data_IF_242226043998
#
_entry.id   IF_242226043998
#
_cell.length_a   1.000
_cell.length_b   1.000
_cell.length_c   1.000
_cell.angle_alpha   90.00
_cell.angle_beta   90.00
_cell.angle_gamma   90.00
#
_symmetry.space_group_name_H-M   'P 1'
#
loop_
_entity.id
_entity.type
_entity.pdbx_description
1 polymer ?
#
# COMPACT_ATOMS: atom_id res chain seq x y z
N UNK A 1 10.58 -10.54 24.13
CA UNK A 1 11.26 -9.21 23.10
C UNK A 1 10.65 -8.66 22.33
N UNK A 2 10.92 -7.52 21.98
CA UNK A 2 10.40 -6.18 21.03
C UNK A 2 11.71 -5.57 20.32
N UNK A 3 11.21 -5.25 19.30
CA UNK A 3 11.63 -4.47 18.15
C UNK A 3 10.49 -3.70 17.56
N UNK A 4 11.47 -2.34 17.40
CA UNK A 4 10.71 -1.31 16.93
C UNK A 4 11.30 -0.57 15.52
N UNK A 5 10.64 -0.08 14.43
CA UNK A 5 11.29 0.16 13.44
C UNK A 5 10.20 1.55 13.17
N UNK A 6 11.09 2.67 12.71
CA UNK A 6 10.27 4.66 12.62
C UNK A 6 11.43 4.58 11.59
N UNK A 7 10.33 5.07 10.42
CA UNK A 7 11.12 5.46 8.68
C UNK A 7 10.04 6.61 8.75
N UNK A 8 10.48 7.10 7.79
CA UNK A 8 10.18 8.18 7.26
C UNK A 8 10.31 7.94 5.51
N UNK A 9 9.73 7.77 5.00
CA UNK A 9 9.91 7.73 3.53
C UNK A 9 8.77 8.54 2.05
N UNK A 10 9.77 9.47 1.77
CA UNK A 10 9.19 10.20 0.42
C UNK A 10 9.69 10.29 -0.37
N UNK A 11 8.96 10.95 -1.10
CA UNK A 11 9.79 10.94 -2.77
C UNK A 11 11.18 12.07 -2.86
N UNK A 12 12.05 12.13 -2.96
CA UNK A 12 13.18 13.13 -2.55
C UNK A 12 12.96 14.20 -4.15
N UNK A 13 12.26 14.11 -5.02
CA UNK A 13 12.27 15.27 -6.25
C UNK A 13 10.77 14.86 -6.61
N UNK A 14 10.74 15.55 -7.40
CA UNK A 14 9.51 15.74 -8.73
C UNK A 14 10.09 15.24 -10.38
N UNK A 15 9.67 13.99 -10.34
CA UNK A 15 10.23 13.48 -11.63
C UNK A 15 9.67 14.21 -12.77
N UNK A 16 9.54 14.09 -14.28
CA UNK A 16 9.13 14.23 -15.23
C UNK A 16 8.75 12.92 -15.90
N UNK A 17 7.41 13.38 -16.04
CA UNK A 17 6.35 12.15 -16.24
C UNK A 17 6.19 11.97 -17.79
N UNK A 18 6.22 11.18 -18.46
CA UNK A 18 5.96 10.09 -19.42
C UNK A 18 5.03 9.87 -19.67
N UNK A 19 3.71 9.46 -20.64
CA UNK A 19 3.38 8.54 -21.04
C UNK A 19 3.73 7.98 -22.48
N UNK A 20 3.66 6.83 -22.35
CA UNK A 20 3.81 5.87 -23.69
C UNK A 20 2.96 5.23 -24.20
N UNK A 21 2.94 5.08 -25.97
CA UNK A 21 1.42 4.14 -26.45
C UNK A 21 2.56 3.49 -27.88
N UNK A 22 1.94 2.82 -28.20
CA UNK A 22 1.86 2.20 -29.69
C UNK A 22 2.45 3.35 -30.67
N UNK A 23 3.38 3.52 -31.40
CA UNK A 23 3.38 4.33 -32.33
C UNK A 23 2.42 4.22 -33.68
N UNK A 24 1.46 4.87 -33.62
CA UNK A 24 0.50 4.88 -35.11
C UNK A 24 0.12 5.92 -35.26
N UNK A 25 -1.03 6.01 -36.65
CA UNK A 25 -1.10 7.32 -36.93
C UNK A 25 -1.79 8.40 -35.67
N UNK A 26 -2.97 7.57 -34.71
CA UNK A 26 -3.66 7.96 -33.89
C UNK A 26 -3.23 8.74 -32.67
N UNK A 27 -1.73 8.15 -32.12
CA UNK A 27 -1.03 8.62 -31.28
C UNK A 27 -0.32 10.01 -31.61
N UNK A 28 -0.32 9.90 -33.05
CA UNK A 28 0.55 11.34 -33.22
C UNK A 28 -0.70 12.33 -33.44
N UNK A 29 -1.82 12.08 -33.81
CA UNK A 29 -2.94 13.16 -33.68
C UNK A 29 -3.18 13.42 -31.81
N UNK A 30 -3.12 12.66 -31.36
CA UNK A 30 -3.22 12.73 -29.65
C UNK A 30 -2.03 13.28 -29.15
N UNK A 31 -0.88 13.85 -29.98
CA UNK A 31 0.12 14.53 -29.46
C UNK A 31 1.41 13.99 -28.98
N UNK A 32 1.42 12.45 -28.92
CA UNK A 32 2.84 11.16 -29.00
C UNK A 32 3.54 11.22 -30.10
N UNK A 33 4.93 11.66 -29.68
CA UNK A 33 6.45 11.74 -30.75
C UNK A 33 6.76 10.53 -30.27
N UNK A 34 6.72 10.01 -31.74
CA UNK A 34 7.31 8.39 -31.50
C UNK A 34 6.87 7.13 -30.54
N UNK A 35 5.71 7.59 -30.04
CA UNK A 35 5.07 6.88 -28.79
C UNK A 35 5.41 7.44 -27.55
N UNK A 36 6.06 8.59 -26.92
CA UNK A 36 6.06 9.21 -26.28
C UNK A 36 5.64 10.83 -25.87
N UNK A 37 4.55 10.91 -25.01
CA UNK A 37 4.36 12.32 -24.23
C UNK A 37 4.52 12.82 -22.83
N UNK A 38 5.30 14.20 -22.77
CA UNK A 38 6.12 14.24 -21.74
C UNK A 38 4.50 15.05 -21.29
N UNK A 39 4.31 14.41 -20.16
CA UNK A 39 3.49 15.74 -18.99
C UNK A 39 3.60 16.63 -18.27
N UNK A 40 5.18 16.85 -18.71
CA UNK A 40 5.39 17.65 -17.57
C UNK A 40 6.11 17.14 -16.05
N UNK A 41 6.46 18.44 -15.34
CA UNK A 41 7.29 18.13 -13.84
C UNK A 41 6.13 17.39 -13.18
N UNK A 42 6.05 16.45 -12.06
CA UNK A 42 5.18 16.10 -11.44
C UNK A 42 5.79 16.45 -9.49
N UNK A 43 4.88 16.93 -9.55
CA UNK A 43 4.66 17.42 -8.14
C UNK A 43 4.72 16.76 -6.73
N UNK A 44 5.15 15.49 -7.09
CA UNK A 44 5.46 14.19 -6.04
C UNK A 44 6.76 14.72 -4.66
N UNK A 45 7.42 15.66 -4.57
CA UNK A 45 8.19 15.65 -3.52
C UNK A 45 7.93 16.15 -2.29
N UNK A 46 8.34 15.55 -1.25
CA UNK A 46 7.59 15.14 -0.17
C UNK A 46 6.17 14.71 -0.53
N UNK A 47 5.59 13.85 -1.03
CA UNK A 47 4.51 12.79 -1.17
C UNK A 47 5.43 11.57 0.07
N UNK A 48 4.41 10.99 0.33
CA UNK A 48 5.02 9.51 1.15
C UNK A 48 5.16 8.20 0.52
N UNK A 49 5.87 7.62 -0.02
CA UNK A 49 6.42 6.21 -0.23
C UNK A 49 5.23 5.18 0.04
N UNK A 50 4.49 4.71 -1.00
CA UNK A 50 3.33 3.41 -0.36
C UNK A 50 4.14 2.26 -0.86
N UNK A 51 5.11 1.82 0.10
CA UNK A 51 5.92 0.86 0.07
C UNK A 51 5.28 -0.24 1.56
N UNK A 52 4.01 0.28 1.93
CA UNK A 52 3.95 -0.33 3.16
C UNK A 52 3.89 0.86 4.95
N UNK A 53 3.69 -0.10 5.68
CA UNK A 53 3.52 0.89 6.84
C UNK A 53 5.00 1.46 7.04
N UNK A 54 5.29 2.81 7.24
CA UNK A 54 7.03 3.22 7.33
C UNK A 54 7.00 3.43 8.79
N UNK A 55 6.31 2.57 9.89
CA UNK A 55 6.39 2.63 11.27
C UNK A 55 5.75 1.51 11.65
N UNK A 56 6.66 0.34 12.28
CA UNK A 56 5.95 -1.07 12.43
C UNK A 56 6.82 -1.46 14.11
N UNK A 57 6.00 -1.70 14.71
CA UNK A 57 6.14 -2.37 16.31
C UNK A 57 5.88 -3.61 16.73
N UNK A 58 6.45 -4.71 17.44
CA UNK A 58 6.78 -6.09 17.58
C UNK A 58 7.24 -6.05 18.84
N UNK A 59 6.13 -6.58 19.61
CA UNK A 59 6.64 -7.25 20.80
C UNK A 59 5.78 -8.79 21.17
N UNK A 60 6.94 -9.52 21.26
CA UNK A 60 6.57 -11.07 21.53
C UNK A 60 7.16 -11.73 23.30
N UNK A 61 6.22 -12.44 23.63
CA UNK A 61 6.54 -13.49 24.61
C UNK A 61 6.60 -14.62 24.09
N UNK A 62 7.62 -15.48 24.74
CA UNK A 62 7.85 -16.80 24.53
C UNK A 62 8.59 -17.69 25.37
N UNK A 63 7.52 -18.84 24.84
CA UNK A 63 7.85 -19.89 26.72
C UNK A 63 8.49 -21.11 26.15
N UNK A 64 9.64 -21.85 26.71
CA UNK A 64 10.06 -22.87 26.35
C UNK A 64 10.23 -24.16 27.31
N UNK A 65 9.42 -24.80 27.20
CA UNK A 65 9.47 -25.71 28.42
C UNK A 65 10.59 -26.89 27.90
N UNK A 66 11.37 -27.67 29.21
CA UNK A 66 12.09 -28.56 29.22
C UNK A 66 11.54 -29.77 28.43
N UNK A 67 9.95 -30.29 28.62
CA UNK A 67 9.19 -30.91 27.98
C UNK A 67 8.82 -31.35 26.57
N UNK A 68 9.89 -30.37 25.71
CA UNK A 68 10.05 -30.22 24.58
C UNK A 68 8.38 -29.93 24.10
N UNK A 69 8.16 -28.60 24.45
CA UNK A 69 7.04 -27.71 23.45
C UNK A 69 7.25 -26.30 24.01
N UNK A 70 6.81 -25.66 23.49
CA UNK A 70 6.74 -24.29 23.02
C UNK A 70 5.51 -23.81 22.96
N UNK A 71 5.62 -22.46 23.41
CA UNK A 71 4.52 -21.20 22.69
C UNK A 71 5.53 -20.02 22.46
N UNK A 72 4.62 -19.11 22.07
CA UNK A 72 4.86 -17.61 21.27
C UNK A 72 3.85 -16.97 20.97
N UNK A 73 3.69 -15.73 21.67
CA UNK A 73 2.37 -14.80 21.41
C UNK A 73 3.13 -13.32 20.89
N UNK A 74 2.76 -12.84 19.90
CA UNK A 74 3.27 -11.72 18.94
C UNK A 74 2.25 -10.62 18.90
N UNK A 75 2.84 -9.51 19.42
CA UNK A 75 1.99 -8.65 18.87
C UNK A 75 2.34 -7.38 17.76
N UNK A 76 1.65 -7.47 16.97
CA UNK A 76 2.47 -6.23 16.18
C UNK A 76 1.47 -4.78 15.61
N UNK A 77 2.16 -3.92 15.55
CA UNK A 77 1.53 -2.68 15.51
C UNK A 77 2.30 -1.69 14.16
N UNK A 78 1.32 -1.87 13.18
CA UNK A 78 1.54 -0.54 11.71
C UNK A 78 1.30 0.65 11.69
N UNK A 79 1.83 1.41 11.53
CA UNK A 79 1.28 2.71 11.34
C UNK A 79 2.01 3.43 9.90
N UNK A 80 1.38 4.46 9.71
CA UNK A 80 1.86 5.35 8.28
C UNK A 80 2.09 4.89 6.84
N UNK A 81 1.05 3.92 6.74
CA UNK A 81 1.13 3.85 5.54
C UNK A 81 0.03 4.53 4.64
N UNK A 82 0.69 4.84 3.17
CA UNK A 82 -0.32 5.76 2.32
C UNK A 82 -0.53 4.82 0.97
N UNK A 83 -1.49 5.31 0.64
CA UNK A 83 -1.86 5.30 -1.01
C UNK A 83 -0.64 5.87 -1.62
N UNK A 84 -0.54 5.18 -2.49
CA UNK A 84 0.32 5.49 -4.01
C UNK A 84 -0.58 6.78 -4.79
N UNK A 85 0.30 7.97 -4.66
CA UNK A 85 -0.17 8.94 -5.21
C UNK A 85 -0.13 8.98 -7.11
N UNK A 86 -1.10 9.49 -7.48
CA UNK A 86 -1.55 9.01 -9.05
C UNK A 86 -0.80 10.26 -9.32
N UNK A 87 0.81 10.18 -10.27
CA UNK A 87 1.79 11.11 -10.89
C UNK A 87 1.23 12.43 -11.52
N UNK A 88 0.13 11.80 -12.56
CA UNK A 88 -0.59 12.44 -13.56
C UNK A 88 -1.58 13.91 -12.99
N UNK A 89 -2.15 13.88 -11.77
CA UNK A 89 -2.74 14.33 -11.21
C UNK A 89 -2.25 15.19 -10.45
N UNK A 90 -0.67 14.94 -10.08
CA UNK A 90 0.29 16.04 -9.78
C UNK A 90 1.17 16.70 -10.59
N UNK A 91 0.86 16.85 -12.21
CA UNK A 91 1.55 17.78 -13.00
C UNK A 91 0.62 19.11 -13.70
N UNK A 92 1.40 19.60 -14.57
CA UNK A 92 -0.12 20.51 -14.86
C UNK A 92 -1.53 20.03 -15.46
N UNK A 93 -1.13 19.01 -15.83
CA UNK A 93 -2.75 18.47 -16.68
C UNK A 93 -3.67 18.36 -15.66
N UNK A 94 -3.56 18.39 -14.35
CA UNK A 94 -4.43 18.68 -13.04
C UNK A 94 -5.23 20.04 -13.42
N UNK A 95 -4.87 21.07 -13.55
CA UNK A 95 -5.04 21.97 -13.55
C UNK A 95 -5.15 23.56 -14.76
N UNK A 96 -4.79 22.63 -15.98
CA UNK A 96 -4.19 23.79 -17.37
C UNK A 96 -4.88 22.48 -18.32
N UNK A 97 -5.40 23.19 -19.24
CA UNK A 97 -5.65 22.64 -20.69
C UNK A 97 -4.73 22.35 -21.68
N UNK A 98 -5.30 21.52 -22.68
CA UNK A 98 -3.81 21.15 -23.61
C UNK A 98 -2.99 22.50 -24.50
N UNK A 99 -3.57 23.92 -24.29
CA UNK A 99 -3.30 25.01 -24.48
C UNK A 99 -2.11 25.64 -23.12
N UNK A 100 -1.93 25.08 -21.81
CA UNK A 100 -1.65 25.62 -20.34
C UNK A 100 -2.04 26.54 -20.44
N UNK A 101 -3.89 26.62 -20.73
CA UNK A 101 -4.48 27.40 -19.83
C UNK A 101 -5.33 26.85 -18.56
N UNK A 102 -5.44 27.54 -17.69
CA UNK A 102 -6.05 27.44 -16.42
C UNK A 102 -7.18 26.54 -16.32
N UNK A 103 -7.61 25.89 -16.15
CA UNK A 103 -9.28 25.03 -15.83
C UNK A 103 -10.00 25.44 -15.63
N UNK A 104 -11.57 26.37 -16.24
CA UNK A 104 -12.49 26.60 -15.67
C UNK A 104 -13.18 26.45 -14.57
N UNK A 105 -13.24 27.06 -13.77
CA UNK A 105 -13.57 26.83 -12.15
C UNK A 105 -12.62 26.20 -11.08
N UNK A 106 -11.68 26.24 -11.88
CA UNK A 106 -10.71 25.83 -10.58
C UNK A 106 -10.34 26.85 -9.35
N UNK A 107 -10.72 25.96 -8.28
CA UNK A 107 -10.78 26.67 -7.12
C UNK A 107 -9.53 25.64 -6.31
N UNK A 108 -8.33 26.17 -5.68
CA UNK A 108 -7.00 25.95 -5.10
C UNK A 108 -6.97 24.95 -3.83
N UNK A 109 -8.60 25.39 -2.74
CA UNK A 109 -8.74 24.99 -1.72
C UNK A 109 -9.17 24.00 -2.16
N UNK A 110 -9.96 23.23 -2.90
CA UNK A 110 -11.03 22.12 -3.34
C UNK A 110 -9.52 21.37 -4.20
N UNK A 111 -8.87 22.18 -4.51
CA UNK A 111 -7.73 21.64 -5.52
C UNK A 111 -6.73 20.60 -4.32
N UNK A 112 -6.28 21.38 -3.39
CA UNK A 112 -5.97 20.80 -2.31
C UNK A 112 -6.51 19.38 -1.38
N UNK A 113 -7.46 19.74 -1.55
CA UNK A 113 -8.67 18.81 -0.99
C UNK A 113 -8.10 17.25 -1.49
N UNK A 114 -8.92 17.49 -3.10
CA UNK A 114 -8.80 16.18 -3.99
C UNK A 114 -7.25 15.36 -3.89
N UNK A 115 -6.49 16.34 -4.06
CA UNK A 115 -4.77 16.24 -4.10
C UNK A 115 -4.46 15.23 -2.84
N UNK A 116 -5.08 15.51 -1.82
CA UNK A 116 -4.24 15.12 -0.45
C UNK A 116 -4.25 13.68 -0.35
N UNK A 117 -2.76 13.03 0.25
CA UNK A 117 -2.74 11.74 -0.10
C UNK A 117 -3.65 10.87 1.22
N UNK A 118 -4.00 9.73 1.14
CA UNK A 118 -4.96 9.23 1.74
C UNK A 118 -3.83 8.58 2.92
N UNK A 119 -3.82 8.69 4.26
CA UNK A 119 -3.20 8.20 4.87
C UNK A 119 -4.22 6.81 5.08
N UNK A 120 -3.47 5.25 5.25
CA UNK A 120 -4.66 4.42 5.83
C UNK A 120 -4.25 4.48 7.39
N UNK A 121 -5.66 3.84 7.74
CA UNK A 121 -5.71 3.65 9.17
C UNK A 121 -4.86 2.58 10.12
N UNK A 122 -4.02 2.91 10.87
CA UNK A 122 -3.13 2.01 11.92
C UNK A 122 -3.66 0.87 12.14
N UNK A 123 -2.86 -0.77 12.23
CA UNK A 123 -3.54 -1.49 12.55
C UNK A 123 -2.81 -2.83 13.71
N UNK A 124 -3.60 -3.30 14.21
CA UNK A 124 -3.03 -4.09 15.30
C UNK A 124 -3.31 -5.15 14.72
N UNK A 125 -1.68 -6.53 15.09
CA UNK A 125 -2.27 -7.66 14.60
C UNK A 125 -1.74 -8.95 15.86
N UNK A 126 -2.45 -9.49 16.13
CA UNK A 126 -2.22 -10.74 17.07
C UNK A 126 -1.66 -12.03 16.69
N UNK A 127 -0.67 -12.62 16.84
CA UNK A 127 -0.27 -13.76 16.10
C UNK A 127 0.07 -14.97 17.44
N UNK A 128 0.05 -16.58 17.25
CA UNK A 128 0.38 -17.21 18.14
C UNK A 128 1.12 -18.03 17.62
N UNK A 129 2.24 -18.80 18.14
CA UNK A 129 2.90 -20.13 17.36
C UNK A 129 2.87 -21.23 18.40
N UNK A 130 2.38 -22.08 18.20
CA UNK A 130 2.57 -23.65 19.29
C UNK A 130 3.56 -24.49 18.41
N UNK A 131 4.42 -25.26 19.09
CA UNK A 131 5.06 -26.36 19.10
C UNK A 131 5.09 -27.58 19.87
N UNK A 132 5.12 -28.69 19.73
CA UNK A 132 5.41 -29.87 20.34
C UNK A 132 5.77 -30.53 19.48
N UNK A 133 7.42 -31.17 20.38
CA UNK A 133 7.71 -32.80 20.07
C UNK A 133 8.14 -33.80 20.94
N UNK A 134 8.15 -34.72 20.56
CA UNK A 134 8.07 -36.27 20.93
C UNK A 134 9.66 -37.34 20.60
N UNK A 135 10.15 -37.75 21.58
CA UNK A 135 10.73 -38.59 21.17
C UNK A 135 10.20 -40.05 21.64
N UNK A 136 9.93 -41.03 20.36
CA UNK A 136 9.60 -42.56 20.08
C UNK A 136 10.31 -42.90 19.86
N UNK A 137 10.64 -44.43 20.40
CA UNK A 137 11.72 -45.03 20.10
C UNK A 137 12.96 -44.67 18.75
N UNK A 138 13.61 -43.38 19.67
CA UNK A 138 14.56 -43.04 19.12
C UNK A 138 14.42 -42.03 17.85
N UNK A 139 13.36 -41.61 17.48
CA UNK A 139 12.72 -41.14 16.50
C UNK A 139 12.36 -39.58 16.87
N UNK A 140 12.24 -38.77 16.45
CA UNK A 140 11.52 -37.40 16.80
C UNK A 140 10.07 -37.40 15.75
N UNK A 141 9.11 -36.86 16.72
CA UNK A 141 7.67 -36.58 16.44
C UNK A 141 7.77 -35.07 16.18
N UNK A 142 7.10 -34.32 15.69
CA UNK A 142 6.73 -32.88 16.24
C UNK A 142 6.07 -32.41 15.16
N UNK A 143 4.85 -31.48 15.96
CA UNK A 143 3.79 -31.11 15.41
C UNK A 143 4.25 -29.16 15.59
N UNK A 144 3.36 -28.49 14.86
CA UNK A 144 3.75 -26.81 14.76
C UNK A 144 2.70 -26.63 13.97
N UNK A 145 1.77 -25.73 15.08
CA UNK A 145 0.58 -24.77 14.73
C UNK A 145 1.38 -23.31 14.88
N UNK A 146 0.99 -22.71 13.54
CA UNK A 146 1.22 -21.41 13.83
C UNK A 146 -0.42 -20.26 13.31
N UNK A 147 -0.70 -19.58 13.87
CA UNK A 147 -2.34 -18.89 13.64
C UNK A 147 -1.89 -17.28 13.76
N UNK A 148 -2.21 -17.00 12.74
CA UNK A 148 -1.87 -15.56 12.55
C UNK A 148 -2.92 -14.76 12.06
N UNK A 149 -3.18 -13.46 12.73
CA UNK A 149 -4.24 -12.17 12.77
C UNK A 149 -5.59 -12.98 13.70
N UNK A 150 -5.19 -13.09 14.85
CA UNK A 150 -6.05 -14.20 15.82
C UNK A 150 -7.30 -13.28 15.79
N UNK A 151 -7.32 -11.78 15.97
CA UNK A 151 -8.35 -10.90 15.88
C UNK A 151 -8.92 -10.85 14.72
N UNK A 152 -8.91 -11.29 13.81
CA UNK A 152 -9.34 -11.32 12.41
C UNK A 152 -9.68 -9.77 11.69
N UNK A 153 -8.79 -9.03 11.89
CA UNK A 153 -8.77 -7.83 11.51
C UNK A 153 -8.37 -7.39 9.84
N UNK A 154 -9.13 -6.96 9.54
CA UNK A 154 -9.09 -6.63 7.95
C UNK A 154 -8.37 -4.92 7.95
N UNK A 155 -7.68 -4.87 6.72
CA UNK A 155 -6.93 -3.76 7.17
C UNK A 155 -6.53 -3.87 5.50
N UNK A 156 -5.93 -2.00 5.00
CA UNK A 156 -4.84 -1.83 4.25
C UNK A 156 -3.82 -2.29 4.05
N UNK A 157 -3.73 -3.01 2.59
CA UNK A 157 -1.71 -2.79 2.90
C UNK A 157 -1.21 -2.24 2.05
N UNK A 158 -1.87 -1.91 1.34
CA UNK A 158 -1.82 -0.71 0.14
C UNK A 158 -2.74 -0.37 -1.27
N UNK A 159 -2.00 0.55 -1.98
CA UNK A 159 -3.21 1.08 -2.65
C UNK A 159 -2.31 1.88 -4.16
N UNK A 160 -3.41 2.40 -4.69
CA UNK A 160 -3.09 3.37 -6.09
C UNK A 160 -4.20 4.45 -6.44
N UNK A 161 -4.06 5.62 -6.25
CA UNK A 161 -4.74 6.71 -7.08
C UNK A 161 -5.36 6.18 -8.47
N UNK A 162 -5.90 6.17 -9.30
CA UNK A 162 -6.58 5.72 -10.23
C UNK A 162 -6.23 7.29 -11.57
N UNK A 163 -5.23 6.48 -12.40
CA UNK A 163 -5.20 7.63 -13.86
C UNK A 163 -6.07 8.15 -14.35
N UNK A 164 -7.23 7.37 -14.72
CA UNK A 164 -8.39 8.00 -15.78
C UNK A 164 -9.10 9.06 -15.53
N UNK A 165 -9.11 9.55 -14.33
CA UNK A 165 -9.41 10.79 -14.08
C UNK A 165 -8.20 12.00 -13.42
N UNK A 166 -7.67 12.55 -14.29
CA UNK A 166 -6.59 13.19 -14.36
C UNK A 166 -6.48 14.74 -14.41
N UNK A 167 -7.57 14.98 -14.27
CA UNK A 167 -7.85 16.77 -14.58
C UNK A 167 -9.05 17.43 -13.32
N UNK A 168 -8.87 18.58 -13.22
CA UNK A 168 -9.44 18.69 -11.70
C UNK A 168 -10.93 18.86 -11.80
N UNK A 169 -11.26 19.15 -13.07
CA UNK A 169 -12.78 19.10 -12.83
C UNK A 169 -13.51 17.50 -13.47
N UNK A 170 -13.10 16.49 -13.38
CA UNK A 170 -13.45 15.09 -14.05
C UNK A 170 -13.18 14.45 -12.82
N UNK A 171 -11.95 14.63 -11.69
CA UNK A 171 -11.91 14.22 -10.35
C UNK A 171 -13.01 14.72 -9.29
N UNK A 172 -12.96 15.69 -9.50
CA UNK A 172 -14.26 17.04 -8.66
C UNK A 172 -15.70 16.33 -9.37
N UNK A 173 -16.15 16.11 -10.51
CA UNK A 173 -17.25 15.53 -10.87
C UNK A 173 -17.56 13.66 -10.46
N UNK A 174 -16.55 13.09 -10.46
CA UNK A 174 -16.48 11.73 -9.62
C UNK A 174 -16.62 11.23 -8.32
N UNK A 175 -15.79 12.54 -7.86
CA UNK A 175 -15.72 12.56 -6.09
C UNK A 175 -17.05 13.21 -5.61
N UNK A 176 -18.11 13.53 -6.26
CA UNK A 176 -19.44 14.33 -6.31
C UNK A 176 -20.04 13.16 -6.34
N UNK A 177 -19.85 12.22 -6.77
CA UNK A 177 -20.79 10.97 -7.26
C UNK A 177 -21.32 10.47 -5.66
N UNK A 178 -21.97 9.67 -5.30
CA UNK A 178 -22.03 8.72 -4.19
C UNK A 178 -21.73 7.37 -4.28
N UNK A 179 -21.03 7.05 -6.08
CA UNK A 179 -20.21 5.84 -5.74
C UNK A 179 -19.16 6.21 -7.17
N UNK A 180 -18.35 7.14 -6.73
CA UNK A 180 -17.02 7.49 -7.84
C UNK A 180 -16.76 5.79 -8.53
N UNK A 181 -16.83 6.26 -9.94
CA UNK A 181 -16.62 5.45 -11.10
C UNK A 181 -15.26 5.10 -11.19
N UNK A 182 -14.53 6.45 -10.37
CA UNK A 182 -12.82 6.12 -10.29
C UNK A 182 -11.97 5.90 -9.26
N UNK A 183 -13.12 5.28 -8.20
CA UNK A 183 -12.21 5.41 -6.67
C UNK A 183 -10.85 4.61 -6.84
N UNK A 184 -9.97 5.00 -5.86
CA UNK A 184 -8.48 4.15 -5.53
C UNK A 184 -9.04 2.80 -5.30
N UNK A 185 -8.07 2.02 -5.83
CA UNK A 185 -7.77 0.87 -5.81
C UNK A 185 -7.12 0.28 -4.20
N UNK A 186 -7.64 -0.64 -3.44
CA UNK A 186 -6.81 -1.19 -2.14
C UNK A 186 -6.40 -2.73 -2.59
N UNK A 187 -4.90 -2.88 -1.89
CA UNK A 187 -4.75 -4.47 -1.38
C UNK A 187 -5.63 -4.19 -0.37
N UNK A 188 -5.74 -5.72 0.33
CA UNK A 188 -5.95 -5.94 1.69
C UNK A 188 -4.90 -6.77 2.13
N UNK A 189 -5.06 -7.03 3.67
CA UNK A 189 -4.49 -7.85 4.18
C UNK A 189 -5.62 -8.92 4.65
N UNK A 190 -4.56 -10.62 4.48
CA UNK A 190 -5.62 -11.69 4.85
C UNK A 190 -6.26 -11.12 6.25
N UNK A 191 -7.15 -12.25 6.70
CA UNK A 191 -8.06 -12.54 8.44
C UNK A 191 -7.09 -13.65 8.39
N UNK A 192 -7.89 -14.09 9.48
CA UNK A 192 -7.30 -15.00 10.20
C UNK A 192 -6.74 -15.76 9.71
N UNK A 193 -5.28 -16.56 9.82
CA UNK A 193 -4.91 -17.56 8.87
C UNK A 193 -4.08 -18.90 9.42
N UNK A 194 -4.28 -20.08 9.73
CA UNK A 194 -3.65 -21.45 10.16
C UNK A 194 -3.02 -22.02 9.34
N UNK A 195 -1.29 -22.38 10.06
CA UNK A 195 -0.68 -23.04 9.46
C UNK A 195 -0.16 -24.21 10.39
N UNK A 196 -0.17 -25.18 9.68
CA UNK A 196 -0.35 -26.92 10.64
C UNK A 196 1.12 -27.90 9.66
N UNK A 197 2.13 -27.82 10.93
CA UNK A 197 3.38 -28.63 10.42
C UNK A 197 3.36 -29.76 10.59
N UNK A 198 3.72 -31.25 10.28
CA UNK A 198 4.29 -32.71 11.18
C UNK A 198 5.21 -32.71 10.25
N UNK A 199 6.53 -33.02 11.11
CA UNK A 199 7.63 -33.64 11.39
C UNK A 199 7.90 -35.01 12.21
N UNK A 200 8.54 -35.72 10.86
CA UNK A 200 9.64 -36.99 11.52
C UNK A 200 10.69 -37.31 11.14
N UNK A 201 11.97 -37.60 12.42
CA UNK A 201 13.70 -37.33 12.44
C UNK A 201 13.73 -38.91 12.69
N UNK A 202 14.82 -39.25 11.99
CA UNK A 202 14.79 -40.81 11.89
C UNK A 202 16.62 -40.56 12.54
#
# INVERSE_FOLDING_TARGET
MGVAAYGQFRYANNPELFLSTTPNDEAVQAGFENGWKSMGVSQLKNYRLAGGPQQAYSIGIEYQDPSYWRWALHTNYFAKAFLSPNPLTRSANFYTDLNGIILPHFDLEQANTLLRQEEFPSYFLLNSTFGKSWLIHKRYLGVFLSVQNILNKVYKTGGYEQGRNANYNSLLEDQQRTIPLFAPKYWWGRGTTFFLQFSLRF
#
